data_IF_247360314590
#
_entry.id   IF_247360314590
#
_cell.length_a   1.000
_cell.length_b   1.000
_cell.length_c   1.000
_cell.angle_alpha   90.00
_cell.angle_beta   90.00
_cell.angle_gamma   90.00
#
_symmetry.space_group_name_H-M   'P 1'
#
loop_
_entity.id
_entity.type
_entity.pdbx_description
1 polymer ?
#
# COMPACT_ATOMS: atom_id res chain seq x y z
N UNK A 1 -7.96 -2.99 -14.66
CA UNK A 1 -8.10 -3.49 -13.14
C UNK A 1 -7.59 -3.64 -12.11
N UNK A 2 -5.91 -3.66 -11.74
CA UNK A 2 -5.40 -4.06 -10.90
C UNK A 2 -5.33 -2.46 -9.92
N UNK A 3 -5.25 -1.22 -11.19
CA UNK A 3 -4.56 0.22 -9.79
C UNK A 3 -5.90 0.47 -9.39
N UNK A 4 -7.40 0.54 -9.78
CA UNK A 4 -9.17 0.22 -9.08
C UNK A 4 -8.41 -0.43 -8.06
N UNK A 5 -7.90 -1.74 -7.89
CA UNK A 5 -8.39 -2.98 -7.17
C UNK A 5 -7.28 -1.86 -5.86
N UNK A 6 -5.97 -1.88 -6.13
CA UNK A 6 -4.92 -0.69 -5.37
C UNK A 6 -5.79 -0.03 -4.52
N UNK A 7 -6.58 1.31 -5.71
CA UNK A 7 -6.94 2.77 -4.78
C UNK A 7 -7.95 2.26 -4.37
N UNK A 8 -8.81 1.11 -4.20
CA UNK A 8 -9.57 0.90 -3.06
C UNK A 8 -9.22 -0.05 -1.99
N UNK A 9 -8.32 -0.85 -1.70
CA UNK A 9 -7.32 -1.31 -0.96
C UNK A 9 -6.63 -0.44 0.01
N UNK A 10 -6.17 0.65 -0.82
CA UNK A 10 -5.69 1.93 -0.03
C UNK A 10 -6.57 2.87 0.85
N UNK A 11 -7.56 2.54 0.18
CA UNK A 11 -8.83 3.49 0.75
C UNK A 11 -9.95 2.82 2.29
N UNK A 12 -9.78 1.56 1.87
CA UNK A 12 -9.99 0.78 2.73
C UNK A 12 -9.25 -0.05 3.85
N UNK A 13 -7.93 0.46 3.56
CA UNK A 13 -6.90 -0.18 4.45
C UNK A 13 -7.25 -0.60 5.99
N UNK A 14 -7.37 -1.73 6.34
CA UNK A 14 -7.30 -1.56 8.00
C UNK A 14 -6.48 -2.61 8.48
N UNK A 15 -6.01 -2.96 9.45
CA UNK A 15 -4.62 -3.62 10.19
C UNK A 15 -5.25 -5.29 9.12
N UNK A 16 -6.15 -5.95 9.44
CA UNK A 16 -6.97 -6.90 8.81
C UNK A 16 -6.66 -6.97 7.17
N UNK A 17 -6.81 -6.29 6.31
CA UNK A 17 -6.40 -6.29 5.21
C UNK A 17 -5.48 -5.90 4.34
N UNK A 18 -4.30 -5.52 5.97
CA UNK A 18 -3.17 -5.38 5.04
C UNK A 18 -2.43 -6.69 4.15
N UNK A 19 -2.71 -8.23 4.84
CA UNK A 19 -1.96 -9.12 4.02
C UNK A 19 -2.35 -9.33 2.58
N UNK A 20 -3.52 -8.63 2.19
CA UNK A 20 -4.20 -8.47 0.98
C UNK A 20 -3.00 -8.12 -0.37
N UNK A 21 -1.86 -7.22 0.10
CA UNK A 21 -1.26 -6.97 -0.35
C UNK A 21 -0.83 -7.70 -1.22
N UNK A 22 -0.14 -9.02 -0.78
CA UNK A 22 0.29 -9.93 -1.89
C UNK A 22 -0.36 -10.54 -2.97
N UNK A 23 -1.80 -10.15 -3.23
CA UNK A 23 -2.22 -10.42 -3.90
C UNK A 23 -2.50 -9.55 -5.11
N UNK A 24 -1.97 -8.34 -4.95
CA UNK A 24 -1.97 -6.51 -5.63
C UNK A 24 -0.73 -6.48 -6.11
N UNK A 25 0.46 -6.33 -5.21
CA UNK A 25 1.96 -5.87 -5.55
C UNK A 25 2.50 -7.50 -5.78
N UNK A 26 3.88 -7.30 -6.63
CA UNK A 26 4.59 -7.74 -7.70
C UNK A 26 5.63 -8.52 -5.67
N UNK A 27 5.97 -9.56 -6.07
CA UNK A 27 7.31 -10.13 -4.98
C UNK A 27 8.04 -8.86 -4.53
N UNK A 28 8.47 -8.22 -5.76
CA UNK A 28 9.69 -7.59 -5.42
C UNK A 28 9.56 -5.78 -5.59
N UNK A 29 8.09 -5.69 -5.33
CA UNK A 29 7.48 -4.30 -5.34
C UNK A 29 8.15 -3.42 -4.36
N UNK A 30 8.24 -1.86 -4.40
CA UNK A 30 9.05 -0.97 -4.13
C UNK A 30 8.30 0.06 -3.66
N UNK A 31 8.05 0.44 -2.65
CA UNK A 31 7.57 1.55 -1.81
C UNK A 31 8.37 2.44 -1.54
N UNK A 32 8.02 3.64 -1.48
CA UNK A 32 8.79 4.72 -1.14
C UNK A 32 7.36 6.03 -0.59
N UNK A 33 7.61 6.40 0.61
CA UNK A 33 7.16 7.79 1.31
C UNK A 33 8.76 8.63 2.03
N UNK A 34 7.97 9.85 2.52
CA UNK A 34 9.08 10.56 2.78
C UNK A 34 10.23 9.97 3.83
N UNK A 35 9.48 9.13 4.40
CA UNK A 35 10.27 8.39 5.99
C UNK A 35 11.28 7.35 5.26
N UNK A 36 10.26 5.92 4.74
CA UNK A 36 10.73 4.59 4.30
C UNK A 36 10.96 4.45 2.55
N UNK A 37 11.85 3.35 2.31
CA UNK A 37 12.24 3.07 1.35
C UNK A 37 12.24 1.27 1.28
N UNK A 38 11.35 1.02 1.14
CA UNK A 38 11.14 -0.83 1.14
C UNK A 38 10.69 -1.20 0.05
N UNK A 39 11.64 -2.59 -0.36
CA UNK A 39 11.29 -2.92 -1.46
C UNK A 39 11.02 -5.09 -0.77
N UNK A 40 10.31 -5.26 -1.57
CA UNK A 40 9.48 -6.47 -1.33
C UNK A 40 8.28 -6.55 -0.15
N UNK A 41 7.02 -6.97 -0.75
CA UNK A 41 5.83 -7.14 -0.05
C UNK A 41 5.81 -7.28 1.57
N UNK A 42 6.83 -8.17 2.48
CA UNK A 42 7.07 -7.95 3.62
C UNK A 42 7.37 -6.89 4.41
N UNK A 43 8.52 -6.05 3.40
CA UNK A 43 8.35 -4.72 4.41
C UNK A 43 7.46 -3.58 3.74
N UNK A 44 6.54 -3.62 3.30
CA UNK A 44 5.73 -2.75 2.66
C UNK A 44 4.64 -3.10 3.89
N UNK A 45 4.35 -4.33 4.01
CA UNK A 45 3.14 -5.08 4.98
C UNK A 45 3.91 -4.21 6.76
N UNK A 46 4.80 -3.95 7.08
CA UNK A 46 5.49 -4.15 8.32
C UNK A 46 5.47 -2.34 8.56
N UNK A 47 5.08 -1.74 7.24
CA UNK A 47 5.79 -0.03 7.29
C UNK A 47 3.87 0.46 7.99
N UNK A 48 3.27 -0.65 7.40
CA UNK A 48 1.66 0.06 6.88
C UNK A 48 1.58 -0.98 8.66
N UNK A 49 1.81 -1.51 9.03
CA UNK A 49 1.37 -2.52 10.40
C UNK A 49 1.85 -1.59 11.86
N UNK A 50 3.03 -1.24 11.22
CA UNK A 50 3.29 -0.15 12.21
C UNK A 50 2.90 1.44 12.20
N UNK A 51 2.42 1.53 11.20
CA UNK A 51 1.30 3.07 11.10
C UNK A 51 0.34 3.17 11.84
N UNK A 52 -0.11 1.79 11.85
CA UNK A 52 -1.69 1.57 12.67
C UNK A 52 -1.06 0.96 14.04
N UNK A 53 0.34 1.17 15.14
CA UNK A 53 0.18 1.24 16.38
C UNK A 53 0.38 2.45 16.50
N UNK A 54 1.10 3.54 15.59
CA UNK A 54 1.80 4.43 16.12
C UNK A 54 1.20 5.83 15.72
N UNK A 55 -0.16 5.89 14.94
CA UNK A 55 -1.30 6.63 14.29
C UNK A 55 -2.28 6.30 15.02
N UNK A 56 -2.93 7.81 15.23
CA UNK A 56 -4.41 7.31 15.60
C UNK A 56 -5.63 7.33 14.63
N UNK A 57 -6.33 6.63 14.00
CA UNK A 57 -7.53 6.37 13.29
C UNK A 57 -6.76 6.69 11.50
N UNK A 58 -4.96 6.28 11.20
CA UNK A 58 -4.45 6.58 9.87
C UNK A 58 -5.47 6.12 8.92
N UNK A 59 -5.91 6.96 7.68
CA UNK A 59 -6.46 6.61 6.47
C UNK A 59 -5.60 7.25 5.93
N UNK A 60 -5.62 6.73 4.16
CA UNK A 60 -5.18 7.35 3.35
C UNK A 60 -6.25 7.64 2.78
N UNK A 61 -6.07 8.63 1.71
CA UNK A 61 -7.20 9.82 1.18
C UNK A 61 -6.61 9.99 -0.36
N UNK A 62 -6.71 8.95 -1.31
CA UNK A 62 -6.05 9.70 -2.60
C UNK A 62 -6.88 10.43 -3.12
N UNK A 63 -6.35 11.42 -3.82
CA UNK A 63 -6.40 12.76 -4.31
C UNK A 63 -6.32 12.95 -5.73
N UNK A 64 -5.19 12.29 -6.21
CA UNK A 64 -4.66 12.02 -7.34
C UNK A 64 -4.14 10.30 -7.69
N UNK A 65 -3.98 9.99 -8.96
CA UNK A 65 -3.15 8.64 -9.51
C UNK A 65 -2.80 9.07 -10.60
N UNK A 66 -1.34 8.39 -11.11
CA UNK A 66 -1.11 8.30 -12.49
C UNK A 66 -0.25 6.77 -12.53
N UNK A 67 -0.99 6.47 -13.58
CA UNK A 67 0.05 5.48 -14.46
C UNK A 67 0.42 5.33 -15.65
N UNK A 68 1.57 5.06 -16.26
CA UNK A 68 1.90 5.36 -17.38
C UNK A 68 2.84 3.53 -18.05
N UNK A 69 2.01 3.02 -18.93
CA UNK A 69 1.92 1.78 -19.19
C UNK A 69 1.00 0.80 -18.77
N UNK A 70 0.68 -0.31 -18.80
CA UNK A 70 0.03 -1.11 -18.52
C UNK A 70 0.52 -1.95 -17.15
N UNK A 71 1.41 -1.59 -16.60
CA UNK A 71 2.01 -2.04 -15.08
C UNK A 71 1.62 -1.11 -14.15
N UNK A 72 0.68 -1.83 -13.42
CA UNK A 72 0.63 -1.95 -11.88
C UNK A 72 1.37 -2.22 -11.33
#
# INVERSE_FOLDING_TARGET
MKLQELINWYTDLTPETIPLIEGIYHEQASFRDPFNDARGVRQIEAIFEHMFVVTQQPVFRISAWQAQGDVA
#
